data_IF_964322255295
#
_entry.id   IF_964322255295
#
_cell.length_a   1.000
_cell.length_b   1.000
_cell.length_c   1.000
_cell.angle_alpha   90.00
_cell.angle_beta   90.00
_cell.angle_gamma   90.00
#
_symmetry.space_group_name_H-M   'P 1'
#
loop_
_entity.id
_entity.type
_entity.pdbx_description
1 polymer ?
#
# COMPACT_ATOMS: atom_id res chain seq x y z
N UNK A 1 -5.59 19.50 10.52
CA UNK A 1 -5.24 18.41 9.59
C UNK A 1 -6.04 17.05 9.59
N UNK A 2 -6.53 16.42 8.20
CA UNK A 2 -7.20 15.35 8.53
C UNK A 2 -6.98 14.07 8.46
N UNK A 3 -7.42 13.30 9.12
CA UNK A 3 -7.36 12.32 9.54
C UNK A 3 -8.20 11.18 9.15
N UNK A 4 -7.77 10.33 7.67
CA UNK A 4 -8.82 9.06 7.07
C UNK A 4 -7.84 8.09 7.46
N UNK A 5 -9.05 6.80 7.62
CA UNK A 5 -8.60 5.28 7.71
C UNK A 5 -7.47 5.37 8.99
N UNK A 6 -7.70 6.50 9.79
CA UNK A 6 -6.37 6.28 10.91
C UNK A 6 -5.15 6.62 10.34
N UNK A 7 -4.59 7.70 9.26
CA UNK A 7 -3.73 7.95 8.61
C UNK A 7 -4.14 9.46 8.26
N UNK A 8 -2.81 10.16 9.10
CA UNK A 8 -2.99 11.76 8.78
C UNK A 8 -2.23 12.04 7.78
N UNK A 9 -3.44 12.64 6.35
CA UNK A 9 -3.28 13.01 5.35
C UNK A 9 -2.05 14.82 5.02
N UNK A 10 -1.58 15.16 4.88
CA UNK A 10 -1.10 16.10 4.00
C UNK A 10 -2.66 17.22 3.62
N UNK A 11 -2.51 18.54 4.30
CA UNK A 11 -3.53 19.52 4.14
C UNK A 11 -2.92 20.26 3.32
N UNK A 12 -2.04 20.29 2.70
CA UNK A 12 -1.09 21.12 1.97
C UNK A 12 -1.25 20.78 0.12
N UNK A 13 -1.65 19.30 0.10
CA UNK A 13 -1.33 18.42 -0.87
C UNK A 13 -3.38 18.46 -1.68
N UNK A 14 -3.12 18.48 -2.69
CA UNK A 14 -4.52 18.08 -3.40
C UNK A 14 -4.83 16.87 -3.10
N UNK A 15 -6.22 16.92 -2.97
CA UNK A 15 -7.05 15.23 -2.44
C UNK A 15 -6.82 14.17 -2.89
N UNK A 16 -6.21 14.03 -4.22
CA UNK A 16 -5.79 12.86 -4.79
C UNK A 16 -4.50 12.63 -4.78
N UNK A 17 -3.26 13.73 -3.99
CA UNK A 17 -2.46 12.72 -3.96
C UNK A 17 -2.55 13.17 -2.64
N UNK A 18 -3.01 13.43 -2.00
CA UNK A 18 -2.83 13.02 -0.76
C UNK A 18 -3.89 11.36 -0.23
N UNK A 19 -4.75 11.79 -0.99
CA UNK A 19 -5.32 10.20 -0.28
C UNK A 19 -4.16 8.91 -0.73
N UNK A 20 -3.35 9.35 -1.14
CA UNK A 20 -2.40 8.10 -2.00
C UNK A 20 -1.85 7.67 -0.72
N UNK A 21 -1.78 8.76 0.42
CA UNK A 21 -1.01 8.25 1.46
C UNK A 21 -1.21 7.23 2.23
N UNK A 22 -2.26 7.08 1.77
CA UNK A 22 -3.21 5.49 2.45
C UNK A 22 -2.87 4.14 1.92
N UNK A 23 -2.36 3.36 2.67
CA UNK A 23 -1.95 2.03 2.20
C UNK A 23 -3.38 1.44 1.51
N UNK A 24 -2.68 0.79 -0.02
CA UNK A 24 -4.72 0.71 -0.82
C UNK A 24 -4.93 1.40 -1.50
N UNK A 25 -4.21 2.37 -1.51
CA UNK A 25 -4.74 3.99 -2.34
C UNK A 25 -3.89 4.07 -3.24
N UNK A 26 -4.26 4.10 -4.55
CA UNK A 26 -3.10 4.85 -5.55
C UNK A 26 -3.46 5.65 -6.26
N UNK A 27 -2.89 6.05 -7.12
CA UNK A 27 -3.37 7.53 -8.26
C UNK A 27 -4.75 7.07 -9.15
N UNK A 28 -5.04 5.84 -9.35
CA UNK A 28 -6.76 5.45 -9.68
C UNK A 28 -7.55 5.42 -8.83
N UNK A 29 -7.40 4.79 -7.58
CA UNK A 29 -8.45 4.49 -6.61
C UNK A 29 -8.90 6.36 -6.36
N UNK A 30 -7.98 7.31 -6.24
CA UNK A 30 -7.97 8.30 -5.74
C UNK A 30 -8.85 9.15 -6.42
N UNK A 31 -8.45 8.81 -7.73
CA UNK A 31 -9.91 9.41 -8.30
C UNK A 31 -10.85 9.20 -9.00
N UNK A 32 -10.99 7.98 -8.39
CA UNK A 32 -12.20 7.33 -8.15
C UNK A 32 -13.47 7.89 -7.24
N UNK A 33 -12.47 7.69 -5.88
CA UNK A 33 -13.12 8.21 -5.08
C UNK A 33 -13.45 10.15 -4.99
N UNK A 34 -12.44 10.80 -5.37
CA UNK A 34 -12.95 12.41 -6.03
C UNK A 34 -13.95 12.24 -6.37
N UNK A 35 -14.04 11.53 -7.88
CA UNK A 35 -15.10 11.51 -8.55
C UNK A 35 -16.58 11.55 -8.07
N UNK A 36 -16.54 10.06 -7.12
CA UNK A 36 -17.87 9.73 -6.92
C UNK A 36 -18.26 10.91 -5.74
N UNK A 37 -17.53 11.50 -5.25
CA UNK A 37 -17.78 12.65 -3.91
C UNK A 37 -18.14 13.86 -4.46
N UNK A 38 -17.93 14.20 -5.99
CA UNK A 38 -17.76 15.00 -6.71
C UNK A 38 -16.55 16.47 -6.10
N UNK A 39 -15.93 15.69 -5.73
CA UNK A 39 -15.01 16.75 -5.47
C UNK A 39 -13.83 17.16 -6.93
N UNK A 40 -13.38 18.69 -7.38
CA UNK A 40 -12.82 19.10 -8.38
C UNK A 40 -11.30 18.44 -8.21
N UNK A 41 -10.59 18.17 -9.02
CA UNK A 41 -8.95 17.50 -8.77
C UNK A 41 -8.43 18.20 -8.18
N UNK A 42 -8.52 19.74 -8.57
CA UNK A 42 -7.48 20.52 -7.76
C UNK A 42 -7.60 21.21 -6.77
N UNK A 43 -8.70 20.52 -5.91
CA UNK A 43 -8.82 21.04 -4.56
C UNK A 43 -7.68 20.10 -3.44
N UNK A 44 -7.77 21.18 -2.53
CA UNK A 44 -6.79 20.71 -1.70
C UNK A 44 -7.48 20.67 -0.67
N UNK A 45 -6.67 19.74 0.68
CA UNK A 45 -7.22 18.99 1.86
C UNK A 45 -7.68 20.02 2.76
N UNK A 46 -6.69 21.37 2.86
CA UNK A 46 -7.14 22.00 3.52
C UNK A 46 -8.67 23.14 3.27
N UNK A 47 -8.84 22.94 1.96
CA UNK A 47 -10.41 23.45 1.41
C UNK A 47 -11.68 22.77 1.31
N UNK A 48 -11.23 21.20 2.26
CA UNK A 48 -12.69 20.40 1.79
C UNK A 48 -13.48 20.57 3.47
N UNK A 49 -14.54 20.48 3.22
CA UNK A 49 -15.38 20.65 4.71
C UNK A 49 -15.57 19.71 5.23
N UNK A 50 -16.14 19.54 6.26
CA UNK A 50 -16.28 18.49 7.20
C UNK A 50 -17.09 17.66 6.71
N UNK A 51 -17.94 17.72 6.11
CA UNK A 51 -18.94 16.96 5.47
C UNK A 51 -18.54 15.82 4.27
N UNK A 52 -17.34 16.91 3.43
CA UNK A 52 -17.05 16.16 2.40
C UNK A 52 -15.63 15.37 3.32
N UNK A 53 -14.87 15.66 4.02
CA UNK A 53 -14.25 14.85 4.40
C UNK A 53 -14.83 13.76 5.22
N UNK A 54 -16.05 13.68 5.45
CA UNK A 54 -16.44 12.31 6.26
C UNK A 54 -17.61 11.60 5.16
N UNK A 55 -17.67 12.21 3.74
CA UNK A 55 -18.13 11.40 2.51
C UNK A 55 -17.00 10.66 2.17
N UNK A 56 -15.79 11.31 2.21
CA UNK A 56 -14.75 10.22 1.73
C UNK A 56 -14.36 9.33 2.70
N UNK A 57 -14.12 9.40 3.90
CA UNK A 57 -14.38 8.46 4.90
C UNK A 57 -14.97 7.31 4.84
N UNK A 58 -16.54 7.71 4.72
CA UNK A 58 -17.54 6.95 4.58
C UNK A 58 -17.30 5.79 3.03
N UNK A 59 -16.79 6.59 2.06
CA UNK A 59 -16.80 6.00 0.93
C UNK A 59 -15.22 4.65 1.03
N UNK A 60 -14.71 5.48 1.08
CA UNK A 60 -13.35 3.84 1.62
C UNK A 60 -13.68 2.93 2.70
N UNK A 61 -14.41 3.27 3.60
CA UNK A 61 -14.53 2.56 4.59
C UNK A 61 -15.71 1.04 3.63
N UNK A 62 -16.95 1.97 3.02
CA UNK A 62 -18.08 0.74 2.30
C UNK A 62 -16.95 -0.45 1.19
N UNK A 63 -16.62 0.71 0.25
CA UNK A 63 -15.78 0.02 -0.94
C UNK A 63 -14.47 -0.22 -1.24
N UNK A 64 -13.39 -0.05 -0.14
CA UNK A 64 -11.93 -0.46 -0.25
C UNK A 64 -11.50 -0.64 1.22
N UNK A 65 -10.43 -1.79 0.77
CA UNK A 65 -9.94 -2.25 1.86
C UNK A 65 -8.09 -2.02 2.05
N UNK A 66 -8.16 -1.04 3.22
CA UNK A 66 -7.31 -0.26 3.12
C UNK A 66 -5.74 -0.49 4.49
N UNK A 67 -5.02 0.04 5.01
CA UNK A 67 -4.43 -0.24 5.70
C UNK A 67 -4.49 -0.97 6.92
N UNK A 68 -4.70 -1.02 7.93
CA UNK A 68 -4.27 -2.31 8.82
C UNK A 68 -5.24 -3.80 8.32
N UNK A 69 -6.20 -3.28 7.93
CA UNK A 69 -7.38 -4.46 7.28
C UNK A 69 -6.71 -5.32 5.65
N UNK A 70 -5.86 -3.79 5.00
CA UNK A 70 -5.60 -4.83 3.61
C UNK A 70 -4.22 -5.45 4.22
N UNK A 71 -3.52 -4.43 4.83
CA UNK A 71 -2.13 -6.25 5.22
C UNK A 71 -2.47 -7.18 6.17
N UNK A 72 -3.52 -7.63 6.54
CA UNK A 72 -3.91 -8.27 7.39
C UNK A 72 -4.66 -9.50 6.41
N UNK A 73 -4.92 -8.89 5.31
CA UNK A 73 -5.23 -9.49 4.44
C UNK A 73 -4.05 -10.32 3.46
N UNK A 74 -3.16 -9.10 3.13
CA UNK A 74 -2.22 -10.02 2.35
C UNK A 74 -1.32 -10.74 2.95
N UNK A 75 -1.18 -10.41 4.33
CA UNK A 75 -0.74 -11.46 5.38
C UNK A 75 -1.37 -12.72 5.48
N UNK A 76 -2.55 -12.98 5.49
CA UNK A 76 -3.25 -13.99 5.24
C UNK A 76 -2.96 -14.88 4.05
N UNK A 77 -2.83 -13.99 2.86
CA UNK A 77 -2.94 -14.71 1.66
C UNK A 77 -1.51 -15.26 1.61
N UNK A 78 -0.15 -14.88 1.78
CA UNK A 78 0.82 -14.92 2.24
C UNK A 78 1.09 -16.47 2.84
N UNK A 79 0.91 -16.29 4.11
CA UNK A 79 0.26 -17.74 5.03
C UNK A 79 -0.15 -18.53 4.06
N UNK A 80 -1.26 -18.51 3.40
CA UNK A 80 -2.10 -19.78 3.01
C UNK A 80 -1.68 -20.58 1.86
N UNK A 81 -0.50 -19.38 1.14
CA UNK A 81 0.80 -19.92 -0.18
C UNK A 81 1.63 -20.68 0.99
N UNK A 82 2.26 -20.42 2.08
CA UNK A 82 2.96 -20.84 2.98
C UNK A 82 2.46 -22.32 3.29
N UNK A 83 1.30 -22.35 4.03
CA UNK A 83 0.63 -23.36 4.11
C UNK A 83 0.50 -24.44 3.31
N UNK A 84 -0.27 -24.19 2.23
CA UNK A 84 0.00 -25.33 0.59
C UNK A 84 1.02 -26.24 0.62
N UNK A 85 2.26 -24.98 0.89
CA UNK A 85 3.70 -25.50 0.22
C UNK A 85 3.66 -25.73 -0.45
N UNK A 86 2.95 -24.60 -1.49
CA UNK A 86 3.51 -24.14 -3.24
C UNK A 86 4.75 -23.62 -3.53
N UNK A 87 5.06 -23.83 -4.60
CA UNK A 87 6.12 -22.53 -4.75
C UNK A 87 6.30 -21.27 -4.73
N UNK A 88 5.31 -20.35 -4.84
CA UNK A 88 5.38 -19.10 -4.43
C UNK A 88 5.56 -19.23 -2.95
N UNK A 89 4.52 -19.93 -2.33
CA UNK A 89 4.73 -20.28 -0.41
C UNK A 89 6.43 -20.36 -0.54
N UNK A 90 6.58 -21.43 -0.83
CA UNK A 90 8.34 -21.35 -0.74
C UNK A 90 8.84 -20.24 -1.08
N UNK A 91 8.99 -19.15 -1.84
CA UNK A 91 9.85 -18.76 -2.51
C UNK A 91 9.41 -17.05 -1.04
N UNK A 92 7.71 -16.91 -0.86
CA UNK A 92 7.65 -16.06 0.50
C UNK A 92 8.72 -16.55 1.96
N UNK A 93 8.70 -17.98 1.66
CA UNK A 93 9.21 -18.37 3.20
C UNK A 93 10.31 -17.99 3.51
N UNK A 94 11.20 -18.16 2.18
CA UNK A 94 12.58 -17.71 1.87
C UNK A 94 13.28 -16.26 2.02
N UNK A 95 12.14 -15.87 1.45
CA UNK A 95 12.96 -13.65 1.36
C UNK A 95 13.34 -13.66 0.12
N UNK A 96 12.57 -14.69 -0.84
CA UNK A 96 13.24 -14.65 -2.28
C UNK A 96 12.11 -14.28 -2.85
N UNK A 97 12.55 -13.37 -4.64
CA UNK A 97 11.61 -13.08 -5.19
C UNK A 97 10.55 -13.75 -5.65
N UNK A 98 9.09 -13.71 -5.60
CA UNK A 98 8.00 -14.92 -5.92
C UNK A 98 7.78 -14.93 -8.03
N UNK A 99 8.16 -13.54 -8.27
CA UNK A 99 7.27 -13.67 -9.53
C UNK A 99 8.41 -14.10 -11.05
N UNK A 100 9.45 -15.02 -10.40
CA UNK A 100 10.83 -15.84 -11.70
C UNK A 100 11.68 -14.45 -11.53
N UNK A 101 11.96 -13.40 -10.62
CA UNK A 101 13.32 -13.13 -10.60
C UNK A 101 14.27 -13.40 -10.72
N UNK A 102 15.35 -12.81 -10.96
CA UNK A 102 16.48 -12.96 -10.72
C UNK A 102 17.24 -13.22 -9.39
N UNK A 103 18.10 -13.91 -8.95
CA UNK A 103 18.35 -13.80 -7.74
C UNK A 103 20.07 -14.09 -7.63
N UNK A 104 20.84 -14.43 -8.77
CA UNK A 104 21.97 -14.02 -8.59
C UNK A 104 22.35 -12.69 -8.38
N UNK A 105 22.38 -11.59 -9.25
CA UNK A 105 22.40 -10.35 -9.00
C UNK A 105 21.50 -9.11 -8.46
N UNK A 106 20.49 -8.66 -8.98
CA UNK A 106 19.36 -7.95 -8.27
C UNK A 106 18.60 -8.66 -6.87
N UNK A 107 17.52 -8.41 -7.39
CA UNK A 107 16.17 -9.03 -5.91
C UNK A 107 16.83 -8.28 -4.51
N UNK A 108 17.14 -6.92 -4.69
CA UNK A 108 17.52 -6.40 -2.92
C UNK A 108 16.72 -6.62 -2.07
N UNK A 109 15.55 -5.74 -3.11
CA UNK A 109 14.28 -5.59 -2.00
C UNK A 109 13.56 -6.63 -0.97
N UNK A 110 13.57 -7.75 -1.86
CA UNK A 110 13.48 -8.61 -0.91
C UNK A 110 14.65 -9.86 -0.52
N UNK A 111 15.90 -9.55 -0.87
CA UNK A 111 17.15 -10.21 0.00
C UNK A 111 17.47 -9.46 0.71
N UNK A 112 17.41 -8.09 0.66
CA UNK A 112 18.10 -7.20 2.00
C UNK A 112 19.04 -6.75 1.14
N UNK A 113 19.80 -6.16 1.78
CA UNK A 113 21.38 -5.14 1.34
C UNK A 113 22.58 -6.67 1.41
N UNK A 114 23.14 -5.94 0.01
CA UNK A 114 24.15 -7.42 0.08
C UNK A 114 24.97 -6.88 1.30
N UNK A 115 25.26 -8.09 1.80
CA UNK A 115 26.56 -8.47 2.57
C UNK A 115 27.65 -9.16 2.27
N UNK A 116 29.06 -8.83 2.35
CA UNK A 116 30.17 -9.45 2.26
C UNK A 116 29.93 -11.06 3.07
N UNK A 117 30.38 -11.98 2.54
CA UNK A 117 30.17 -13.31 3.20
C UNK A 117 31.51 -13.62 4.07
N UNK A 118 31.22 -13.33 5.48
CA UNK A 118 32.10 -13.75 6.70
C UNK A 118 33.23 -14.95 5.98
N UNK A 119 34.38 -14.56 5.97
CA UNK A 119 35.35 -15.50 6.09
C UNK A 119 35.70 -15.57 3.86
N UNK A 120 35.16 -15.31 3.17
CA UNK A 120 35.47 -15.20 2.05
C UNK A 120 36.55 -13.90 1.64
N UNK A 121 37.56 -14.05 1.47
CA UNK A 121 38.40 -13.14 1.58
C UNK A 121 39.14 -13.06 -0.36
N UNK A 122 39.39 -12.07 -0.36
CA UNK A 122 39.93 -11.41 -1.71
C UNK A 122 41.69 -10.85 -1.49
#
# INVERSE_FOLDING_TARGET
>A
MARIAGVNIPTNKRVIIALQYIHGIGATKARDITTKVNIPPDRRVNQLSDAEVIQIREMIDRDYMVEGDLRRDVAMNVKRLMDLGCYRGLRHRRGLPVRGQRTHTNARTRKGPARAIAGKRK
#
